data_IF_226817985337
#
_entry.id   IF_226817985337
#
_cell.length_a   1.000
_cell.length_b   1.000
_cell.length_c   1.000
_cell.angle_alpha   90.00
_cell.angle_beta   90.00
_cell.angle_gamma   90.00
#
_symmetry.space_group_name_H-M   'P 1'
#
loop_
_entity.id
_entity.type
_entity.pdbx_description
1 polymer ?
#
# COMPACT_ATOMS: atom_id res chain seq x y z
N UNK A 1 -7.59 11.22 -11.31
CA UNK A 1 -6.93 11.87 -10.35
C UNK A 1 -5.93 11.08 -10.38
N UNK A 2 -4.37 11.08 -9.67
CA UNK A 2 -3.24 10.64 -9.38
C UNK A 2 -2.35 11.32 -8.84
N UNK A 3 -1.10 10.86 -8.46
CA UNK A 3 0.25 11.15 -7.48
C UNK A 3 1.05 11.93 -8.19
N UNK A 4 1.54 12.50 -7.87
CA UNK A 4 2.94 14.06 -8.05
C UNK A 4 4.23 12.73 -8.76
N UNK A 5 4.50 12.90 -9.62
CA UNK A 5 5.77 12.10 -10.10
C UNK A 5 6.45 13.41 -10.22
N UNK A 6 7.99 12.82 -10.76
CA UNK A 6 8.84 13.58 -11.42
C UNK A 6 8.26 14.73 -12.67
N UNK A 7 8.15 13.99 -13.59
CA UNK A 7 6.97 14.74 -14.40
C UNK A 7 5.69 13.94 -14.66
N UNK A 8 5.03 15.59 -14.45
CA UNK A 8 3.14 15.42 -14.27
C UNK A 8 2.59 14.44 -12.64
N UNK A 9 1.88 13.60 -13.06
CA UNK A 9 1.06 13.16 -12.61
C UNK A 9 1.65 10.84 -12.83
N UNK A 10 1.32 10.18 -11.79
CA UNK A 10 1.48 8.83 -11.85
C UNK A 10 0.06 8.14 -11.40
N UNK A 11 -0.47 7.95 -12.16
CA UNK A 11 -1.86 7.11 -12.36
C UNK A 11 -1.59 5.07 -12.41
N UNK A 12 -0.76 5.05 -13.12
CA UNK A 12 -0.27 3.35 -13.08
C UNK A 12 0.21 3.21 -11.78
N UNK A 13 -0.90 1.87 -11.12
CA UNK A 13 -0.84 1.29 -9.59
C UNK A 13 0.69 0.68 -9.85
N UNK A 14 1.39 0.20 -10.79
CA UNK A 14 1.88 -0.84 -11.14
C UNK A 14 3.59 0.06 -10.95
N UNK A 15 3.42 1.21 -10.98
CA UNK A 15 4.26 2.19 -11.34
C UNK A 15 4.54 3.35 -9.83
N UNK A 16 3.64 3.56 -9.32
CA UNK A 16 3.01 3.71 -7.91
C UNK A 16 4.19 3.02 -6.76
N UNK A 17 4.96 4.15 -5.67
CA UNK A 17 6.20 4.01 -4.82
C UNK A 17 5.68 4.78 -4.03
N UNK A 18 6.31 4.34 -2.59
CA UNK A 18 6.25 5.35 -1.80
C UNK A 18 6.60 6.52 -1.70
N UNK A 19 7.65 6.92 -2.58
CA UNK A 19 8.16 8.61 -3.20
C UNK A 19 7.11 9.30 -3.65
N UNK A 20 6.29 8.66 -3.86
CA UNK A 20 5.13 9.32 -5.24
C UNK A 20 4.12 10.00 -4.17
N UNK A 21 3.84 9.12 -2.67
CA UNK A 21 2.82 9.92 -2.12
C UNK A 21 3.31 10.59 -1.32
N UNK A 22 4.75 10.51 -0.41
CA UNK A 22 5.83 11.77 -0.09
C UNK A 22 5.48 13.33 -0.99
N UNK A 23 6.19 12.80 -2.29
CA UNK A 23 5.92 14.37 -3.25
C UNK A 23 4.39 14.63 -3.16
N UNK A 24 3.53 14.06 -3.03
CA UNK A 24 2.28 14.13 -3.13
C UNK A 24 2.07 15.63 -1.79
N UNK A 25 2.16 14.48 -0.61
CA UNK A 25 2.26 15.12 0.76
C UNK A 25 2.95 16.49 0.57
N UNK A 26 4.40 16.76 0.50
CA UNK A 26 5.33 17.44 0.33
C UNK A 26 4.34 19.14 -0.48
N UNK A 27 3.56 18.57 -1.78
CA UNK A 27 3.12 19.42 -2.29
C UNK A 27 1.82 19.86 -1.64
N UNK A 28 1.22 19.50 -1.21
CA UNK A 28 -0.62 19.25 -0.81
C UNK A 28 -0.10 19.67 0.80
N UNK A 29 1.31 20.63 1.27
CA UNK A 29 1.50 20.64 2.44
C UNK A 29 0.73 19.91 3.81
N UNK A 30 0.98 18.40 3.45
CA UNK A 30 0.73 17.21 4.56
C UNK A 30 1.59 16.92 5.08
N UNK A 31 2.10 16.77 6.07
CA UNK A 31 3.30 17.11 7.35
C UNK A 31 4.02 15.70 6.91
N UNK A 32 5.09 15.63 6.74
CA UNK A 32 5.91 14.68 5.83
C UNK A 32 5.88 13.02 6.95
N UNK A 33 5.91 13.69 8.08
CA UNK A 33 6.18 12.68 9.57
C UNK A 33 4.74 11.90 9.40
N UNK A 34 3.48 12.65 9.05
CA UNK A 34 2.19 11.50 9.27
C UNK A 34 1.86 10.77 7.75
N UNK A 35 2.66 11.21 6.80
CA UNK A 35 2.92 10.12 5.78
C UNK A 35 3.94 9.19 5.53
N UNK A 36 4.88 9.04 6.51
CA UNK A 36 5.64 8.06 6.35
C UNK A 36 5.12 6.94 7.93
N UNK A 37 4.36 7.85 9.24
CA UNK A 37 3.42 6.96 9.57
C UNK A 37 2.40 5.80 8.91
N UNK A 38 1.90 7.10 8.47
CA UNK A 38 0.76 5.90 7.29
C UNK A 38 1.38 4.60 6.66
N UNK A 39 2.69 5.00 5.97
CA UNK A 39 3.93 4.08 4.95
C UNK A 39 4.22 2.83 5.67
N UNK A 40 4.29 3.28 7.35
CA UNK A 40 4.84 2.61 7.83
C UNK A 40 4.32 1.61 8.40
N UNK A 41 2.79 2.21 8.67
CA UNK A 41 1.64 1.03 9.41
C UNK A 41 1.24 0.30 8.55
N UNK A 42 0.76 0.55 7.23
CA UNK A 42 0.87 -0.11 6.09
C UNK A 42 1.77 -1.34 6.36
N UNK A 43 2.96 -1.01 6.28
CA UNK A 43 3.93 -1.65 6.30
C UNK A 43 3.63 -2.94 7.38
N UNK A 44 3.79 -2.47 8.29
CA UNK A 44 3.76 -3.44 9.19
C UNK A 44 2.03 -4.58 9.67
N UNK A 45 0.81 -3.54 9.32
CA UNK A 45 -0.26 -4.33 9.59
C UNK A 45 -1.11 -5.18 8.59
N UNK A 46 -0.66 -4.79 7.13
CA UNK A 46 -1.25 -5.77 5.87
C UNK A 46 -0.88 -6.99 6.09
N UNK A 47 0.08 -8.02 6.37
CA UNK A 47 0.18 -8.90 6.51
C UNK A 47 -0.64 -9.25 7.45
N UNK A 48 -0.68 -9.46 8.56
CA UNK A 48 -1.70 -9.57 9.60
C UNK A 48 -3.24 -9.41 9.30
N UNK A 49 -3.70 -8.00 8.54
CA UNK A 49 -4.73 -7.88 8.31
C UNK A 49 -5.44 -8.45 7.24
N UNK A 50 -4.91 -9.38 6.40
CA UNK A 50 -4.92 -10.25 5.43
C UNK A 50 -5.76 -11.00 5.93
N UNK A 51 -4.82 -12.21 7.04
CA UNK A 51 -5.03 -13.29 7.61
C UNK A 51 -6.43 -12.89 8.06
N UNK A 52 -6.11 -11.89 9.12
CA UNK A 52 -7.66 -11.94 9.81
C UNK A 52 -9.43 -11.54 8.79
N UNK A 53 -8.84 -11.29 8.11
CA UNK A 53 -9.70 -10.78 7.17
C UNK A 53 -10.05 -11.94 6.27
N UNK A 54 -9.54 -12.89 5.81
CA UNK A 54 -9.68 -14.26 5.55
C UNK A 54 -9.97 -15.48 6.29
N UNK A 55 -9.85 -15.37 7.87
CA UNK A 55 -10.64 -15.72 8.73
C UNK A 55 -11.84 -15.31 9.24
N UNK A 56 -12.83 -14.46 8.85
CA UNK A 56 -13.95 -13.88 8.91
C UNK A 56 -14.83 -14.22 7.57
N UNK A 57 -14.22 -14.55 6.69
CA UNK A 57 -15.25 -14.96 5.30
C UNK A 57 -16.25 -15.70 5.47
N UNK A 58 -17.39 -15.56 5.09
CA UNK A 58 -18.33 -17.04 4.56
C UNK A 58 -17.55 -18.56 4.10
N UNK A 59 -18.12 -18.91 4.57
CA UNK A 59 -17.46 -20.57 4.05
C UNK A 59 -17.47 -21.22 2.24
N UNK A 60 -18.52 -20.19 1.80
CA UNK A 60 -19.21 -20.17 0.18
C UNK A 60 -18.17 -18.88 -0.45
N UNK A 61 -17.37 -17.88 0.70
CA UNK A 61 -16.63 -17.05 -0.32
C UNK A 61 -15.71 -17.96 -1.24
N UNK A 62 -15.89 -16.52 -2.43
CA UNK A 62 -14.90 -16.90 -4.12
C UNK A 62 -13.49 -17.46 -3.31
N UNK A 63 -12.28 -18.10 -3.57
CA UNK A 63 -11.39 -18.23 -3.07
C UNK A 63 -10.63 -16.99 -4.01
N UNK A 64 -11.19 -17.60 -5.35
CA UNK A 64 -10.18 -16.70 -6.79
C UNK A 64 -10.57 -15.24 -6.72
N UNK A 65 -11.28 -14.66 -5.66
CA UNK A 65 -11.44 -13.03 -5.47
C UNK A 65 -10.14 -12.99 -3.95
N UNK A 66 -9.78 -13.62 -2.96
CA UNK A 66 -9.16 -13.81 -2.16
C UNK A 66 -8.18 -13.85 -3.00
N UNK A 67 -7.50 -15.10 -3.11
CA UNK A 67 -5.92 -15.08 -3.84
C UNK A 67 -6.00 -13.68 -5.18
N UNK A 68 -6.89 -13.21 -5.57
CA UNK A 68 -6.73 -12.18 -6.21
C UNK A 68 -5.86 -10.51 -5.76
N UNK A 69 -6.70 -10.26 -4.73
CA UNK A 69 -6.29 -9.69 -3.85
C UNK A 69 -5.12 -9.36 -2.97
N UNK A 70 -4.97 -10.74 -2.38
CA UNK A 70 -4.07 -10.82 -1.54
C UNK A 70 -2.76 -11.14 -2.12
N UNK A 71 -2.40 -11.67 -3.52
CA UNK A 71 -1.49 -11.84 -3.97
C UNK A 71 -0.93 -10.49 -4.83
N UNK A 72 -2.21 -9.35 -5.46
CA UNK A 72 -1.21 -8.08 -5.80
C UNK A 72 -1.31 -7.14 -4.68
N UNK A 73 -1.84 -7.34 -3.37
CA UNK A 73 -1.58 -6.51 -2.09
C UNK A 73 -0.21 -6.58 -1.31
N UNK A 74 -0.01 -8.14 -1.40
CA UNK A 74 1.47 -8.42 -0.74
C UNK A 74 2.49 -8.05 -1.77
N UNK A 75 2.38 -8.01 -3.42
CA UNK A 75 3.13 -7.99 -4.50
C UNK A 75 3.24 -6.00 -4.35
N UNK A 76 2.08 -5.05 -3.81
CA UNK A 76 2.58 -3.66 -3.87
C UNK A 76 3.47 -3.27 -2.58
N UNK A 77 3.04 -4.55 -1.30
CA UNK A 77 3.33 -4.09 0.10
C UNK A 77 4.85 -4.33 -0.02
N UNK A 78 4.92 -5.18 -0.67
CA UNK A 78 6.93 -5.26 -0.83
C UNK A 78 7.89 -4.08 -1.47
N UNK A 79 6.69 -2.91 -2.02
CA UNK A 79 7.12 -1.84 -2.18
C UNK A 79 7.20 -1.21 -0.68
N UNK A 80 6.48 -1.25 0.12
CA UNK A 80 6.37 -0.85 1.64
C UNK A 80 7.58 -1.39 2.59
N UNK A 81 7.65 -2.55 2.48
CA UNK A 81 8.44 -3.45 3.18
C UNK A 81 10.00 -3.16 2.99
N UNK A 82 10.26 -3.07 1.90
CA UNK A 82 11.60 -2.82 1.52
C UNK A 82 12.19 -1.22 2.07
N UNK A 83 11.16 -0.51 2.29
CA UNK A 83 11.40 1.16 3.06
C UNK A 83 11.36 1.33 4.28
N UNK A 84 10.33 0.90 4.92
CA UNK A 84 9.95 0.76 6.03
C UNK A 84 9.79 -0.47 6.96
N UNK A 85 10.38 -1.12 6.17
CA UNK A 85 10.68 -2.42 7.12
C UNK A 85 11.85 -2.63 8.34
N UNK A 86 10.74 -3.38 8.89
CA UNK A 86 11.97 -3.36 10.48
C UNK A 86 13.18 -4.37 10.25
N UNK A 87 14.67 -4.54 10.15
CA UNK A 87 15.49 -5.88 9.67
C UNK A 87 15.04 -6.07 10.71
#
# INVERSE_FOLDING_TARGET
MGLNASKGKKTAIDKIYPRHFLATAKVLRFPEVQMHEILSDFARMIPAALDNVKTSLPTDFPENVVTAVETNVLRLHGRLSREYGIK
#
